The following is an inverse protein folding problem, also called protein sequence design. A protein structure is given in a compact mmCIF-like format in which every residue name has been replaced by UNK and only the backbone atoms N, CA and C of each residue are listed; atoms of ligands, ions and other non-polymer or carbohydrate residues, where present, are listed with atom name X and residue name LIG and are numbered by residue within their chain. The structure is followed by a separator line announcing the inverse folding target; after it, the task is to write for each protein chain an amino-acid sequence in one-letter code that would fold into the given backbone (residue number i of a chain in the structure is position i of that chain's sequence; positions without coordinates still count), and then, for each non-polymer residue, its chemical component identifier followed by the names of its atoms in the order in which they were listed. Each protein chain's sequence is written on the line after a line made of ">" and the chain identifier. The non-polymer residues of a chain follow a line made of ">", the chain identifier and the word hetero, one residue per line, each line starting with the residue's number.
data_IF_417708878045
#
_entry.id   IF_417708878045
#
_cell.length_a   1.000
_cell.length_b   1.000
_cell.length_c   1.000
_cell.angle_alpha   90.00
_cell.angle_beta   90.00
_cell.angle_gamma   90.00
#
_symmetry.space_group_name_H-M   'P 1'
#
loop_
_entity.id
_entity.type
_entity.pdbx_description
1 polymer ?
#
# COMPACT_ATOMS: atom_id res chain seq x y z
N UNK A 1 -5.91 23.07 -17.62
CA UNK A 1 -4.60 23.35 -16.48
C UNK A 1 -5.75 23.95 -15.40
N UNK A 2 -5.75 23.04 -14.68
CA UNK A 2 -6.39 23.74 -12.76
C UNK A 2 -4.92 24.85 -12.18
N UNK A 3 -5.99 25.75 -11.90
CA UNK A 3 -5.09 26.80 -11.21
C UNK A 3 -4.41 26.23 -10.23
N UNK A 4 -3.08 26.64 -9.38
CA UNK A 4 -2.86 25.93 -8.06
C UNK A 4 -3.52 26.53 -7.25
N UNK A 5 -3.89 25.36 -6.12
CA UNK A 5 -4.88 26.18 -5.35
C UNK A 5 -4.29 27.16 -4.03
N UNK A 6 -4.56 28.06 -3.29
CA UNK A 6 -4.15 28.81 -3.09
C UNK A 6 -3.44 28.26 -1.84
N UNK A 7 -3.95 26.77 -1.01
CA UNK A 7 -3.74 26.33 0.18
C UNK A 7 -1.94 25.13 -0.29
N UNK A 8 -2.13 25.20 -1.33
CA UNK A 8 -0.91 24.53 -1.93
C UNK A 8 0.15 24.75 -1.11
N UNK A 9 0.84 26.49 -0.85
CA UNK A 9 2.10 26.54 -0.59
C UNK A 9 1.97 26.24 1.07
N UNK A 10 0.94 26.22 1.49
CA UNK A 10 1.00 25.61 3.42
C UNK A 10 1.37 24.11 3.24
N UNK A 11 0.81 23.42 2.24
CA UNK A 11 0.60 21.95 2.21
C UNK A 11 2.48 21.60 1.70
N UNK A 12 2.64 22.38 0.63
CA UNK A 12 4.31 22.06 0.68
C UNK A 12 5.14 22.34 1.60
N UNK A 13 5.11 23.69 2.91
CA UNK A 13 5.51 23.91 3.70
C UNK A 13 5.71 22.47 4.47
N UNK A 14 4.57 22.38 4.86
CA UNK A 14 3.90 20.81 5.90
C UNK A 14 4.97 19.78 5.67
N UNK A 15 4.90 19.47 4.36
CA UNK A 15 5.92 18.78 3.30
C UNK A 15 6.97 18.69 3.82
N UNK A 16 7.88 20.02 3.28
CA UNK A 16 8.82 20.09 4.15
C UNK A 16 9.27 19.92 5.54
N UNK A 17 8.63 20.36 6.50
CA UNK A 17 8.36 20.38 7.62
C UNK A 17 8.73 18.60 8.28
N UNK A 18 7.83 17.95 7.83
CA UNK A 18 7.48 16.81 7.54
C UNK A 18 8.71 15.39 7.16
N UNK A 19 9.35 16.21 5.94
CA UNK A 19 10.32 15.78 5.80
C UNK A 19 11.77 15.85 6.35
N UNK A 20 12.05 16.92 6.88
CA UNK A 20 13.00 17.37 7.58
C UNK A 20 12.52 16.68 8.86
N UNK A 21 11.72 16.53 9.66
CA UNK A 21 11.85 15.49 10.93
C UNK A 21 11.94 13.84 10.64
N UNK A 22 11.53 13.63 9.52
CA UNK A 22 11.66 12.11 9.01
C UNK A 22 13.21 11.82 8.78
N UNK A 23 14.15 12.80 8.30
CA UNK A 23 15.66 12.89 7.91
C UNK A 23 16.40 13.24 9.02
N UNK A 24 15.67 14.00 10.33
CA UNK A 24 16.73 13.70 11.21
C UNK A 24 16.17 13.36 12.73
N UNK A 25 15.85 13.33 13.40
CA UNK A 25 14.75 12.84 14.19
C UNK A 25 14.14 11.03 14.14
N UNK A 26 13.58 10.74 12.85
CA UNK A 26 12.93 9.54 12.48
C UNK A 26 14.02 8.84 12.54
N UNK A 27 14.76 8.83 11.18
CA UNK A 27 16.17 8.44 10.80
C UNK A 27 17.05 7.09 11.92
N UNK A 28 17.64 8.30 12.38
CA UNK A 28 18.38 7.31 13.65
C UNK A 28 17.41 6.76 14.89
N UNK A 29 15.96 6.53 15.05
CA UNK A 29 15.33 5.93 15.80
C UNK A 29 14.78 4.60 15.03
N UNK A 30 14.92 4.92 13.82
CA UNK A 30 14.74 3.61 13.05
C UNK A 30 15.48 2.39 13.34
N UNK A 31 17.06 2.66 13.29
CA UNK A 31 18.23 2.15 13.33
C UNK A 31 18.25 1.73 14.77
N UNK A 32 17.88 1.78 15.69
CA UNK A 32 17.82 1.23 17.19
C UNK A 32 16.04 0.21 16.84
N UNK A 33 15.28 0.79 16.02
CA UNK A 33 14.20 0.02 16.16
C UNK A 33 13.88 -1.19 15.45
N UNK A 34 14.51 -1.43 14.30
CA UNK A 34 15.13 -2.14 13.43
C UNK A 34 15.91 -3.26 14.17
N UNK A 35 17.03 -3.01 15.30
CA UNK A 35 17.70 -4.17 16.17
C UNK A 35 16.86 -4.76 16.57
N UNK A 36 16.24 -3.85 17.56
CA UNK A 36 14.89 -4.34 18.82
C UNK A 36 14.30 -5.33 17.85
N UNK A 37 13.35 -4.86 16.77
CA UNK A 37 12.20 -6.02 16.17
C UNK A 37 13.15 -7.06 15.55
N UNK A 38 13.83 -7.17 14.99
CA UNK A 38 15.04 -8.16 14.48
C UNK A 38 15.23 -9.33 15.62
N UNK A 39 15.69 -8.86 16.77
CA UNK A 39 15.90 -9.53 17.84
C UNK A 39 14.31 -9.98 18.30
N UNK A 40 13.72 -9.86 18.44
CA UNK A 40 12.14 -9.93 19.01
C UNK A 40 11.81 -10.96 18.07
N UNK A 41 11.87 -10.57 16.44
CA UNK A 41 11.20 -11.37 15.37
C UNK A 41 12.24 -13.06 15.62
N UNK A 42 13.81 -12.79 15.47
CA UNK A 42 13.91 -14.43 16.35
C UNK A 42 13.93 -15.16 16.95
N UNK A 43 13.60 -14.35 18.19
CA UNK A 43 13.16 -15.37 19.73
C UNK A 43 11.92 -15.60 19.04
N UNK A 44 10.87 -14.98 18.80
CA UNK A 44 9.48 -15.73 18.41
C UNK A 44 9.36 -16.85 17.44
N UNK A 45 10.00 -16.35 16.56
CA UNK A 45 10.01 -17.21 15.20
C UNK A 45 10.98 -18.70 16.18
N UNK A 46 11.59 -18.70 16.64
CA UNK A 46 12.95 -19.83 17.21
C UNK A 46 11.72 -20.77 18.18
N UNK A 47 10.86 -19.57 19.09
CA UNK A 47 9.56 -20.41 19.76
C UNK A 47 8.71 -20.89 19.20
N UNK A 48 8.08 -20.69 17.59
CA UNK A 48 6.71 -20.90 17.13
C UNK A 48 7.73 -22.19 16.50
N UNK A 49 8.81 -22.36 15.67
CA UNK A 49 9.45 -23.60 14.88
C UNK A 49 9.81 -24.84 16.03
N UNK A 50 9.73 -24.07 17.33
CA UNK A 50 10.17 -25.76 18.29
C UNK A 50 8.68 -25.96 19.00
N UNK A 51 7.53 -25.10 18.91
CA UNK A 51 6.13 -25.46 19.53
C UNK A 51 5.87 -26.16 18.27
N UNK A 52 5.58 -25.95 17.14
CA UNK A 52 4.62 -25.72 15.91
C UNK A 52 3.62 -25.58 16.15
N UNK A 53 2.87 -24.69 16.50
CA UNK A 53 1.53 -24.27 16.56
C UNK A 53 0.71 -24.84 15.47
N UNK A 54 -0.61 -24.92 16.25
CA UNK A 54 -2.12 -25.70 15.61
C UNK A 54 -2.06 -24.85 14.50
N UNK A 55 -3.53 -25.65 13.27
CA UNK A 55 -3.10 -25.14 12.19
C UNK A 55 -4.34 -23.77 12.16
N UNK A 56 -4.97 -23.66 13.03
CA UNK A 56 -5.66 -22.52 13.59
C UNK A 56 -5.62 -21.48 14.09
N UNK A 57 -4.09 -21.66 14.88
CA UNK A 57 -3.51 -20.33 15.23
C UNK A 57 -2.57 -19.47 14.31
N UNK A 58 -3.75 -18.41 13.53
CA UNK A 58 -3.37 -17.70 12.32
C UNK A 58 -3.02 -16.66 12.41
N UNK A 59 -2.60 -15.63 11.47
CA UNK A 59 -1.98 -14.48 11.88
C UNK A 59 -3.67 -13.40 11.86
N UNK A 60 -4.96 -14.15 11.10
CA UNK A 60 -5.84 -13.18 11.23
C UNK A 60 -6.15 -13.41 12.40
N UNK A 61 -6.24 -14.79 13.25
CA UNK A 61 -6.86 -14.97 14.53
C UNK A 61 -6.55 -14.47 15.30
N UNK A 62 -5.34 -14.39 15.40
CA UNK A 62 -4.55 -13.17 16.47
C UNK A 62 -4.96 -11.67 16.35
N UNK A 63 -4.57 -11.30 15.30
CA UNK A 63 -5.58 -9.80 14.58
C UNK A 63 -7.29 -9.26 15.32
N UNK A 64 -7.73 -10.73 15.02
CA UNK A 64 -9.10 -10.62 15.73
C UNK A 64 -8.97 -10.45 17.01
N UNK A 65 -8.68 -11.41 17.90
CA UNK A 65 -8.30 -11.31 18.75
C UNK A 65 -8.03 -10.24 19.46
N UNK A 66 -6.95 -9.83 19.24
CA UNK A 66 -6.28 -8.31 19.45
C UNK A 66 -6.99 -7.41 19.33
N UNK A 67 -7.81 -7.36 17.94
CA UNK A 67 -9.10 -6.45 17.48
C UNK A 67 -10.53 -6.66 19.20
N UNK A 68 -10.69 -7.59 19.86
CA UNK A 68 -11.67 -7.51 20.87
C UNK A 68 -11.18 -7.01 21.84
N UNK A 69 -9.77 -7.05 22.45
CA UNK A 69 -9.77 -5.92 23.23
C UNK A 69 -9.94 -4.95 23.30
N UNK A 70 -10.72 -4.24 21.93
CA UNK A 70 -10.90 -2.65 22.36
C UNK A 70 -12.19 -2.84 23.79
N UNK A 71 -13.09 -3.72 23.58
CA UNK A 71 -14.37 -3.63 23.97
C UNK A 71 -13.74 -3.44 25.73
N UNK A 72 -13.00 -4.55 26.32
CA UNK A 72 -12.61 -4.02 27.90
C UNK A 72 -11.66 -3.11 27.98
N UNK A 73 -10.82 -2.82 26.82
CA UNK A 73 -10.18 -1.14 27.10
C UNK A 73 -11.12 -0.02 26.96
N UNK A 74 -12.14 -0.31 26.18
CA UNK A 74 -13.40 1.19 26.55
C UNK A 74 -14.05 1.06 27.40
N UNK A 75 -14.44 -0.43 28.17
CA UNK A 75 -15.23 -0.36 29.58
C UNK A 75 -14.13 0.07 30.39
N UNK A 76 -13.10 -0.10 31.11
CA UNK A 76 -12.22 -0.08 31.68
C UNK A 76 -11.94 1.50 32.00
N UNK A 77 -11.70 1.87 30.33
CA UNK A 77 -11.15 3.56 30.62
C UNK A 77 -12.78 4.35 30.65
N UNK A 78 -13.93 3.68 30.63
CA UNK A 78 -15.14 4.80 31.17
C UNK A 78 -15.81 4.18 32.62
N UNK A 79 -14.91 3.48 33.21
CA UNK A 79 -14.88 3.61 34.62
C UNK A 79 -13.90 4.15 35.63
N UNK A 80 -13.01 4.61 34.91
CA UNK A 80 -12.03 5.60 35.42
C UNK A 80 -10.53 5.12 35.32
N UNK A 81 -10.66 3.56 34.73
CA UNK A 81 -9.27 2.71 35.71
C UNK A 81 -8.24 3.50 34.33
N UNK A 82 -6.98 3.71 34.73
CA UNK A 82 -5.60 4.08 33.90
C UNK A 82 -5.08 2.68 33.70
N UNK A 83 -4.91 2.21 34.66
CA UNK A 83 -3.56 0.79 34.37
C UNK A 83 -4.07 -0.39 33.58
N UNK A 84 -5.29 -0.83 33.62
CA UNK A 84 -5.55 -1.82 32.67
C UNK A 84 -5.57 -1.51 31.23
N UNK A 85 -6.24 -0.39 31.33
CA UNK A 85 -6.60 0.41 29.60
C UNK A 85 -5.28 0.23 29.16
N UNK A 86 -4.38 0.95 29.73
CA UNK A 86 -2.76 0.69 29.34
C UNK A 86 -2.09 -0.63 29.30
N UNK A 87 -2.29 -1.39 29.95
CA UNK A 87 -1.94 -3.04 29.84
C UNK A 87 -2.40 -3.66 28.60
N UNK A 88 -3.81 -3.09 28.39
CA UNK A 88 -4.45 -3.79 26.96
C UNK A 88 -3.44 -3.07 25.97
N UNK A 89 -3.73 -1.86 25.76
CA UNK A 89 -2.88 -1.43 24.22
C UNK A 89 -1.46 -1.59 24.51
N UNK A 90 -0.91 -1.96 25.39
CA UNK A 90 0.51 -2.87 25.03
C UNK A 90 0.62 -4.11 24.72
N UNK A 91 -0.45 -4.98 25.22
CA UNK A 91 -1.11 -5.95 24.89
C UNK A 91 -1.41 -6.29 23.06
N UNK A 92 -2.01 -5.38 22.69
CA UNK A 92 -2.42 -5.30 21.18
C UNK A 92 -1.45 -4.95 20.62
N UNK A 93 -0.27 -4.41 21.46
CA UNK A 93 0.97 -3.93 20.20
C UNK A 93 1.74 -5.10 19.58
N UNK A 94 2.15 -5.68 20.73
CA UNK A 94 2.60 -6.85 20.92
C UNK A 94 2.25 -8.47 20.28
N UNK A 95 0.16 -7.81 20.26
CA UNK A 95 0.01 -9.11 19.69
C UNK A 95 -0.26 -8.91 18.19
N UNK A 96 0.21 -7.62 17.87
CA UNK A 96 0.21 -7.30 16.62
C UNK A 96 1.57 -7.32 15.43
N UNK A 97 2.99 -7.34 16.57
CA UNK A 97 3.66 -7.89 16.42
C UNK A 97 3.83 -9.56 15.89
N UNK A 98 3.80 -10.20 16.92
CA UNK A 98 2.80 -11.58 16.54
C UNK A 98 2.63 -12.06 15.62
N UNK A 99 0.99 -11.44 15.22
CA UNK A 99 0.67 -12.03 13.96
C UNK A 99 1.30 -11.66 13.04
N UNK A 100 2.28 -11.18 12.62
CA UNK A 100 3.15 -10.23 11.53
C UNK A 100 4.04 -11.68 11.55
N UNK A 101 5.01 -12.16 12.87
CA UNK A 101 5.73 -13.30 12.59
C UNK A 101 4.83 -14.63 12.03
N UNK A 102 4.01 -14.93 12.70
CA UNK A 102 2.95 -16.13 12.63
C UNK A 102 2.88 -15.81 11.05
N UNK A 103 2.10 -14.88 10.17
CA UNK A 103 2.19 -15.12 8.99
C UNK A 103 3.42 -15.41 8.35
N UNK A 104 4.54 -15.36 8.36
CA UNK A 104 5.69 -15.21 7.54
C UNK A 104 5.86 -17.17 8.19
N UNK A 105 5.58 -17.29 9.55
CA UNK A 105 5.16 -18.68 9.73
C UNK A 105 4.97 -19.89 8.39
N UNK A 106 3.32 -18.89 8.75
CA UNK A 106 2.71 -19.95 8.10
C UNK A 106 3.03 -20.54 6.42
N UNK A 107 3.77 -18.75 6.09
CA UNK A 107 4.31 -18.62 4.40
C UNK A 107 5.42 -19.88 4.31
N UNK A 108 6.42 -19.56 5.20
CA UNK A 108 7.06 -20.92 4.99
C UNK A 108 7.12 -22.22 4.71
N UNK A 109 6.05 -22.57 5.95
CA UNK A 109 5.72 -24.23 6.35
C UNK A 109 4.54 -24.37 4.70
N UNK A 110 4.29 -23.10 4.04
CA UNK A 110 3.32 -23.56 2.50
C UNK A 110 4.26 -23.97 1.60
N UNK A 111 5.36 -23.39 1.56
CA UNK A 111 6.39 -23.03 0.60
C UNK A 111 7.30 -24.52 0.51
N UNK A 112 7.65 -25.08 2.39
CA UNK A 112 8.31 -26.24 2.13
C UNK A 112 7.53 -27.66 1.77
N UNK A 113 5.70 -27.33 2.10
CA UNK A 113 5.03 -28.24 1.82
C UNK A 113 4.40 -28.77 0.21
N UNK A 114 4.32 -27.58 -0.39
CA UNK A 114 4.11 -27.17 -2.10
C UNK A 114 5.68 -27.36 -2.56
N UNK A 115 6.76 -27.93 -1.95
CA UNK A 115 8.38 -28.47 -2.82
C UNK A 115 7.69 -29.61 -2.59
N UNK A 116 7.71 -30.47 -1.33
CA UNK A 116 7.37 -32.04 -1.69
C UNK A 116 6.21 -32.52 -1.75
N UNK A 117 5.47 -31.50 -2.10
CA UNK A 117 4.00 -32.39 -3.16
C UNK A 117 4.01 -31.73 -4.24
N UNK A 118 4.83 -32.29 -5.51
CA UNK A 118 5.20 -32.42 -6.76
C UNK A 118 3.38 -32.82 -7.21
N UNK A 119 2.83 -31.56 -7.70
CA UNK A 119 0.87 -32.14 -8.69
C UNK A 119 1.37 -33.16 -9.24
N UNK A 120 1.03 -34.20 -9.37
CA UNK A 120 0.61 -35.55 -9.99
C UNK A 120 -1.27 -34.57 -10.61
N UNK A 121 -1.25 -33.50 -11.72
CA UNK A 121 -2.70 -33.56 -11.78
C UNK A 121 -3.16 -34.37 -13.10
N UNK A 122 -3.82 -35.56 -12.89
CA UNK A 122 -5.09 -36.52 -14.11
C UNK A 122 -5.29 -35.55 -14.61
N UNK A 123 -5.12 -35.18 -16.24
CA UNK A 123 -5.66 -34.08 -17.15
C UNK A 123 -7.20 -34.19 -17.52
N UNK A 124 -7.94 -35.50 -17.00
CA UNK A 124 -8.91 -36.09 -16.88
C UNK A 124 -10.10 -35.64 -16.69
N UNK A 125 -9.95 -34.71 -15.42
CA UNK A 125 -11.57 -33.76 -14.79
C UNK A 125 -11.62 -32.67 -15.21
N UNK A 126 -12.86 -31.64 -15.74
CA UNK A 126 -12.76 -30.18 -15.63
C UNK A 126 -12.60 -30.32 -13.78
N UNK A 127 -11.53 -29.11 -14.03
CA UNK A 127 -11.00 -28.54 -12.42
C UNK A 127 -11.93 -26.97 -12.54
N UNK A 128 -12.36 -26.51 -11.39
CA UNK A 128 -12.85 -25.11 -10.73
C UNK A 128 -11.32 -24.43 -10.63
N UNK A 129 -10.92 -23.63 -11.46
CA UNK A 129 -9.77 -22.62 -11.25
C UNK A 129 -10.32 -20.96 -10.87
N UNK A 130 -9.87 -20.63 -9.53
CA UNK A 130 -10.39 -19.52 -9.52
C UNK A 130 -10.08 -18.12 -10.21
N UNK A 131 -10.58 -17.09 -10.14
CA UNK A 131 -10.09 -15.96 -10.94
C UNK A 131 -9.05 -15.16 -10.38
N UNK A 132 -8.06 -14.84 -11.24
CA UNK A 132 -7.08 -13.64 -10.57
C UNK A 132 -7.98 -12.50 -9.95
N UNK A 133 -8.63 -11.85 -9.43
CA UNK A 133 -9.25 -11.19 -8.32
C UNK A 133 -9.70 -12.01 -7.43
N UNK A 134 -10.45 -13.36 -7.65
CA UNK A 134 -10.43 -14.04 -6.40
C UNK A 134 -8.87 -14.59 -5.99
N UNK A 135 -8.02 -15.27 -6.53
CA UNK A 135 -6.62 -15.53 -6.05
C UNK A 135 -5.99 -14.44 -5.05
N UNK A 136 -6.02 -13.01 -5.60
CA UNK A 136 -5.51 -11.53 -4.97
C UNK A 136 -6.49 -11.18 -4.08
N UNK A 137 -8.12 -10.96 -3.99
CA UNK A 137 -8.19 -10.96 -2.81
C UNK A 137 -8.14 -11.65 -1.44
N UNK A 138 -7.74 -12.95 -2.26
CA UNK A 138 -7.43 -14.46 -0.79
C UNK A 138 -6.28 -14.06 -0.48
N UNK A 139 -5.17 -14.03 -1.23
CA UNK A 139 -3.50 -13.75 -0.92
C UNK A 139 -3.65 -12.36 0.32
N UNK A 140 -4.30 -11.32 -0.30
CA UNK A 140 -4.07 -10.28 0.57
C UNK A 140 -4.88 -9.75 1.46
N UNK A 141 -6.14 -10.45 1.68
CA UNK A 141 -7.46 -10.21 2.56
C UNK A 141 -6.66 -10.21 3.98
N UNK A 142 -5.23 -11.43 4.29
CA UNK A 142 -4.76 -10.85 6.19
C UNK A 142 -4.37 -9.65 6.16
N UNK A 143 -3.60 -9.29 5.31
CA UNK A 143 -2.86 -7.67 5.10
C UNK A 143 -3.90 -6.54 5.39
N UNK A 144 -5.05 -6.65 4.49
CA UNK A 144 -6.16 -5.81 4.56
C UNK A 144 -6.87 -5.75 5.96
N UNK A 145 -7.44 -7.19 6.71
CA UNK A 145 -8.20 -7.40 7.77
C UNK A 145 -7.34 -6.63 8.68
N UNK A 146 -5.74 -7.02 8.92
CA UNK A 146 -4.36 -6.45 9.94
C UNK A 146 -5.09 -4.79 9.88
N UNK A 147 -4.54 -3.86 8.66
CA UNK A 147 -4.74 -2.55 8.58
C UNK A 147 -6.52 -2.46 9.17
N UNK A 148 -7.18 -2.92 8.93
CA UNK A 148 -8.89 -2.18 9.14
C UNK A 148 -8.98 -2.66 10.81
N UNK A 149 -8.79 -3.76 11.15
CA UNK A 149 -8.89 -3.90 12.51
C UNK A 149 -7.60 -3.04 13.49
N UNK A 150 -6.43 -2.59 13.06
CA UNK A 150 -5.78 -1.71 13.78
C UNK A 150 -6.50 -0.49 14.08
N UNK A 151 -7.28 0.10 12.68
CA UNK A 151 -7.93 1.08 13.20
C UNK A 151 -9.50 1.32 14.30
N UNK A 152 -9.96 -0.09 14.04
CA UNK A 152 -11.08 -0.48 14.62
C UNK A 152 -10.82 0.11 16.59
N UNK A 153 -9.55 -0.90 16.59
CA UNK A 153 -9.00 -0.39 18.05
C UNK A 153 -8.55 1.02 18.27
N UNK A 154 -7.71 1.35 17.16
CA UNK A 154 -6.93 2.78 18.06
C UNK A 154 -8.06 3.97 17.92
N UNK A 155 -8.71 4.51 16.95
CA UNK A 155 -9.36 5.22 16.89
C UNK A 155 -10.77 5.29 17.62
N UNK A 156 -11.51 4.54 18.51
CA UNK A 156 -12.35 4.76 19.62
C UNK A 156 -11.86 4.89 20.75
N UNK A 157 -10.38 4.32 20.75
CA UNK A 157 -9.65 4.48 22.20
C UNK A 157 -9.78 5.88 22.39
N UNK A 158 -8.74 6.62 20.92
CA UNK A 158 -8.79 8.18 21.18
C UNK A 158 -9.90 8.81 21.07
N UNK A 159 -10.84 8.80 20.60
CA UNK A 159 -12.14 9.14 20.78
C UNK A 159 -13.07 9.34 22.57
N UNK A 160 -12.11 8.36 23.11
CA UNK A 160 -13.07 7.73 24.50
C UNK A 160 -12.23 8.99 25.29
N UNK A 161 -10.53 8.88 24.71
CA UNK A 161 -9.57 9.64 25.78
C UNK A 161 -10.09 11.23 25.71
N UNK A 162 -10.35 11.98 24.13
CA UNK A 162 -11.10 12.62 24.65
C UNK A 162 -12.08 13.42 25.24
N UNK A 163 -12.76 12.44 26.10
CA UNK A 163 -13.67 13.09 27.23
C UNK A 163 -13.02 13.01 28.67
N UNK A 164 -11.85 12.32 28.41
CA UNK A 164 -10.99 12.16 29.49
C UNK A 164 -10.05 12.92 29.90
N UNK A 165 -9.80 13.75 28.90
CA UNK A 165 -8.66 14.41 28.59
C UNK A 165 -9.17 15.91 30.38
N UNK A 166 -8.01 16.28 31.20
CA UNK A 166 -8.26 16.63 32.27
C UNK A 166 -7.87 18.26 32.29
N UNK A 167 -8.75 19.39 32.88
CA UNK A 167 -8.35 20.84 32.86
C UNK A 167 -6.64 20.93 33.22
N UNK A 168 -5.84 20.87 32.42
CA UNK A 168 -4.62 21.54 32.17
C UNK A 168 -3.91 22.56 31.23
N UNK A 169 -2.50 23.05 31.65
CA UNK A 169 -2.35 23.84 30.08
C UNK A 169 -2.10 23.58 29.23
N UNK A 170 -2.27 22.50 29.32
CA UNK A 170 -1.38 21.76 27.80
C UNK A 170 -3.28 20.81 27.15
N UNK A 171 -4.28 21.44 27.74
CA UNK A 171 -5.40 20.97 27.34
C UNK A 171 -5.68 20.82 25.69
N UNK A 172 -5.90 22.06 25.04
CA UNK A 172 -5.79 22.32 23.82
C UNK A 172 -4.89 21.58 22.66
N UNK A 173 -3.54 21.26 23.32
CA UNK A 173 -2.17 20.81 22.65
C UNK A 173 -2.66 18.75 22.66
N UNK A 174 -3.32 18.24 23.91
CA UNK A 174 -3.96 17.47 23.84
C UNK A 174 -5.02 16.99 22.57
N UNK A 175 -5.83 17.58 22.72
CA UNK A 175 -7.20 17.97 21.92
C UNK A 175 -6.30 17.81 20.57
N UNK A 176 -5.47 18.96 20.30
CA UNK A 176 -5.11 18.74 18.75
C UNK A 176 -4.47 17.52 18.13
N UNK A 177 -3.48 16.66 19.20
CA UNK A 177 -2.61 15.66 18.65
C UNK A 177 -3.66 14.49 18.48
N UNK A 178 -4.44 14.43 19.69
CA UNK A 178 -5.92 13.36 19.44
C UNK A 178 -6.37 13.39 18.35
N UNK A 179 -7.54 14.59 17.67
CA UNK A 179 -7.98 14.64 16.51
C UNK A 179 -7.02 14.65 15.01
N UNK A 180 -5.88 15.27 15.07
CA UNK A 180 -5.10 14.92 14.23
C UNK A 180 -4.97 13.07 13.53
N UNK A 181 -4.51 12.23 14.90
CA UNK A 181 -4.07 11.39 14.74
C UNK A 181 -5.80 10.46 14.25
N UNK A 182 -6.77 10.53 14.97
CA UNK A 182 -8.12 10.52 14.48
C UNK A 182 -8.11 10.63 12.68
N UNK A 183 -8.12 11.72 12.95
CA UNK A 183 -8.34 12.29 11.13
C UNK A 183 -7.20 11.12 10.45
N UNK A 184 -6.30 11.32 10.31
CA UNK A 184 -5.02 10.67 9.82
C UNK A 184 -5.23 9.22 9.66
N UNK A 185 -5.49 8.51 10.41
CA UNK A 185 -5.73 7.14 10.92
C UNK A 185 -7.18 7.00 10.35
N UNK A 186 -8.37 7.29 10.13
CA UNK A 186 -9.10 7.16 9.95
C UNK A 186 -9.29 7.09 8.08
N UNK A 187 -8.55 8.26 7.46
CA UNK A 187 -8.43 8.27 6.75
C UNK A 187 -7.24 7.49 6.21
N UNK A 188 -6.64 6.76 6.25
CA UNK A 188 -5.91 5.65 6.28
C UNK A 188 -6.62 4.20 6.04
N UNK A 189 -7.17 4.18 7.08
CA UNK A 189 -8.50 3.26 6.92
C UNK A 189 -9.27 3.22 5.50
N UNK A 190 -9.48 3.98 5.19
CA UNK A 190 -11.02 4.47 4.32
C UNK A 190 -10.02 4.33 2.93
N UNK A 191 -8.60 4.42 2.85
CA UNK A 191 -8.07 4.11 1.75
C UNK A 191 -7.55 3.27 1.63
N UNK A 192 -7.35 2.42 2.74
CA UNK A 192 -6.94 0.95 2.58
C UNK A 192 -8.24 -0.03 2.19
N UNK A 193 -9.46 0.27 2.61
CA UNK A 193 -10.67 -0.35 2.70
C UNK A 193 -10.88 0.19 0.73
N UNK A 194 -10.68 1.45 0.45
CA UNK A 194 -11.17 1.15 -1.27
C UNK A 194 -10.41 0.57 -1.55
N UNK A 195 -8.42 0.46 -1.32
CA UNK A 195 -7.59 -0.08 -2.42
C UNK A 195 -8.14 -1.66 -2.43
N UNK A 196 -8.59 -1.98 -1.23
CA UNK A 196 -8.68 -3.68 -1.54
C UNK A 196 -9.94 -4.00 -2.40
N UNK A 197 -10.92 -3.67 -2.04
CA UNK A 197 -12.37 -3.85 -2.86
C UNK A 197 -11.96 -3.19 -4.47
N UNK A 198 -11.10 -2.00 -4.21
CA UNK A 198 -10.45 -1.67 -5.78
C UNK A 198 -9.48 -2.43 -6.61
N UNK A 199 -9.10 -3.30 -5.74
CA UNK A 199 -7.83 -3.86 -6.27
C UNK A 199 -8.14 -5.25 -7.90
N UNK A 200 -6.96 -4.59 -8.66
CA UNK A 200 -7.50 -5.62 -9.95
C UNK A 200 -6.97 -6.97 -9.68
N UNK A 201 -7.00 -7.76 -10.41
CA UNK A 201 -6.66 -9.21 -10.11
C UNK A 201 -5.50 -9.77 -10.43
N UNK A 202 -4.64 -8.82 -10.53
CA UNK A 202 -3.21 -8.61 -10.66
C UNK A 202 -2.13 -8.29 -9.66
N UNK A 203 -1.54 -8.73 -9.22
CA UNK A 203 -0.55 -8.09 -8.03
C UNK A 203 0.19 -6.91 -9.07
N UNK A 204 -0.01 -5.59 -7.86
CA UNK A 204 1.04 -4.49 -8.89
C UNK A 204 2.22 -5.31 -8.88
N UNK A 205 3.07 -4.94 -9.44
CA UNK A 205 4.59 -5.08 -10.21
C UNK A 205 5.51 -4.53 -8.81
N UNK A 206 6.53 -5.25 -8.84
CA UNK A 206 7.50 -4.71 -8.04
C UNK A 206 8.04 -3.61 -8.61
N UNK A 207 8.63 -2.88 -7.60
CA UNK A 207 9.30 -1.40 -8.90
C UNK A 207 10.53 -1.45 -8.10
N UNK A 208 11.74 -1.02 -9.10
CA UNK A 208 13.00 -1.22 -8.96
C UNK A 208 13.79 0.17 -9.51
N UNK A 209 14.47 0.47 -8.62
CA UNK A 209 15.16 1.61 -9.33
C UNK A 209 14.76 3.38 -9.62
N UNK A 210 13.38 2.79 -9.43
CA UNK A 210 12.36 4.07 -9.35
C UNK A 210 11.94 4.44 -7.66
N UNK A 211 12.18 5.46 -7.22
CA UNK A 211 11.36 5.65 -6.14
C UNK A 211 10.14 6.13 -5.57
N UNK A 212 9.19 4.59 -6.39
CA UNK A 212 7.49 4.75 -6.27
C UNK A 212 7.30 5.02 -4.49
N UNK A 213 8.04 4.75 -3.33
CA UNK A 213 8.13 4.90 -1.99
C UNK A 213 8.79 5.41 -1.39
N UNK A 214 10.07 6.63 -2.00
CA UNK A 214 10.67 7.04 -0.64
C UNK A 214 11.79 5.71 -0.08
N UNK A 215 12.01 4.74 -0.91
CA UNK A 215 12.27 3.71 -0.39
C UNK A 215 11.45 3.01 0.53
N UNK A 216 10.82 1.55 -0.06
CA UNK A 216 9.92 0.38 0.53
C UNK A 216 10.69 -0.34 1.92
N UNK A 217 11.83 0.00 1.98
CA UNK A 217 12.04 -0.50 3.31
C UNK A 217 12.56 0.81 4.32
N UNK A 218 12.32 2.07 3.57
CA UNK A 218 11.91 2.57 4.97
C UNK A 218 10.45 3.13 5.23
N UNK A 219 9.85 3.20 4.34
CA UNK A 219 8.16 2.77 4.22
C UNK A 219 8.08 2.01 5.60
N UNK A 220 8.38 0.69 5.45
CA UNK A 220 8.15 -0.42 6.55
C UNK A 220 8.99 0.01 7.45
N UNK A 221 9.84 0.62 7.48
CA UNK A 221 10.23 0.91 9.07
C UNK A 221 9.14 2.23 9.78
N UNK A 222 9.24 3.29 8.98
CA UNK A 222 8.69 4.03 9.66
C UNK A 222 7.29 3.84 9.57
N UNK A 223 6.41 2.94 8.97
CA UNK A 223 5.23 2.73 9.62
C UNK A 223 5.03 1.64 10.38
N UNK A 224 6.33 1.42 11.16
CA UNK A 224 6.17 -0.08 11.95
C UNK A 224 6.87 1.35 13.83
N UNK A 225 7.56 1.95 13.15
CA UNK A 225 8.07 3.00 14.06
C UNK A 225 6.54 4.03 14.64
N UNK A 226 5.76 4.67 13.99
CA UNK A 226 4.44 4.77 13.95
C UNK A 226 3.81 5.04 14.64
N UNK A 227 3.48 3.38 14.63
CA UNK A 227 2.54 2.28 15.37
C UNK A 227 3.42 1.85 16.45
N UNK A 228 4.41 1.69 16.85
CA UNK A 228 5.06 2.19 18.17
C UNK A 228 4.91 3.28 19.27
N UNK A 229 5.40 4.26 18.36
CA UNK A 229 4.51 5.58 18.77
C UNK A 229 3.52 5.96 19.01
N UNK A 230 2.38 5.61 18.64
CA UNK A 230 1.25 5.33 18.87
C UNK A 230 0.61 4.74 19.98
N UNK A 231 1.05 3.11 20.00
CA UNK A 231 0.64 1.99 20.65
C UNK A 231 1.32 2.93 22.45
N UNK A 232 2.75 3.10 22.16
CA UNK A 232 3.38 3.77 23.55
C UNK A 232 2.59 4.31 24.18
N UNK A 233 2.39 5.78 23.16
CA UNK A 233 2.20 7.11 23.56
C UNK A 233 0.72 6.84 24.13
N UNK A 234 -0.09 6.20 23.48
CA UNK A 234 -1.64 5.88 24.05
C UNK A 234 -1.83 5.41 25.46
N UNK A 235 -0.73 4.53 25.45
CA UNK A 235 -0.72 4.02 26.93
C UNK A 235 -0.15 4.31 27.91
N UNK A 236 1.07 5.22 27.92
CA UNK A 236 1.24 6.43 28.97
C UNK A 236 0.55 7.17 28.80
N UNK A 237 0.06 7.97 27.93
CA UNK A 237 -0.87 9.04 27.83
C UNK A 237 -2.28 8.85 28.96
N UNK A 238 -2.69 7.33 29.07
CA UNK A 238 -3.58 7.17 29.76
C UNK A 238 -3.54 6.98 31.20
N UNK A 239 -2.04 6.93 31.44
CA UNK A 239 -1.29 7.44 32.94
C UNK A 239 -0.95 8.64 33.19
N UNK A 240 -1.81 8.95 34.73
CA UNK A 240 -1.99 10.15 34.98
C UNK A 240 -0.53 10.96 35.40
N UNK A 241 0.51 9.99 35.86
CA UNK A 241 2.08 10.19 36.27
C UNK A 241 2.61 9.86 34.63
N UNK A 242 2.60 9.89 33.53
CA UNK A 242 3.63 9.78 32.85
C UNK A 242 2.81 10.46 31.41
N UNK A 243 1.24 10.81 32.02
CA UNK A 243 0.43 11.57 30.64
C UNK A 243 1.37 12.31 29.44
N UNK A 244 2.39 13.20 29.90
CA UNK A 244 3.33 13.94 29.00
C UNK A 244 3.88 13.34 28.52
N UNK A 245 4.67 12.43 28.91
CA UNK A 245 5.69 11.63 27.81
C UNK A 245 4.60 11.07 26.78
N UNK A 246 3.61 10.27 27.37
CA UNK A 246 2.88 9.74 26.55
C UNK A 246 1.95 10.90 25.06
N UNK A 247 1.81 12.20 25.53
CA UNK A 247 1.28 13.31 25.04
C UNK A 247 2.57 13.80 23.79
N UNK A 248 4.16 13.31 23.96
CA UNK A 248 5.06 13.74 23.29
C UNK A 248 5.15 12.91 22.52
N UNK A 249 5.33 11.41 22.49
CA UNK A 249 5.38 10.20 21.79
C UNK A 249 3.94 10.29 20.84
N UNK A 250 2.86 10.99 20.92
CA UNK A 250 1.84 10.96 20.19
C UNK A 250 1.99 12.12 19.51
N UNK A 251 2.27 13.10 19.48
CA UNK A 251 2.82 14.28 18.92
C UNK A 251 3.96 13.89 18.14
N UNK A 252 4.88 13.13 18.57
CA UNK A 252 5.77 12.99 17.25
C UNK A 252 5.82 11.41 16.34
N UNK A 253 3.78 10.74 16.93
CA UNK A 253 3.57 10.31 15.35
C UNK A 253 2.78 10.90 14.53
N UNK A 254 2.43 12.16 15.30
CA UNK A 254 1.33 12.94 13.96
C UNK A 254 2.00 13.19 12.80
N UNK A 255 3.40 13.72 12.64
CA UNK A 255 4.26 13.71 10.98
C UNK A 255 4.02 12.27 10.63
N UNK A 256 3.88 11.16 11.09
CA UNK A 256 4.20 9.83 10.58
C UNK A 256 2.81 9.49 10.27
N UNK A 257 1.96 9.66 10.88
CA UNK A 257 0.80 9.08 10.43
C UNK A 257 0.09 10.08 8.84
N UNK A 258 0.47 11.57 9.23
CA UNK A 258 0.03 12.41 8.06
C UNK A 258 0.90 11.43 6.94
N UNK A 259 2.48 11.33 6.46
CA UNK A 259 3.60 10.89 5.83
C UNK A 259 2.34 9.91 5.46
N UNK A 260 2.40 8.67 6.21
CA UNK A 260 1.62 7.20 6.00
C UNK A 260 0.51 7.45 5.37
N UNK A 261 -0.40 8.48 5.37
CA UNK A 261 -1.81 8.88 4.57
C UNK A 261 -1.30 9.36 3.33
N UNK A 262 -0.55 10.69 3.04
CA UNK A 262 0.05 11.51 1.89
C UNK A 262 0.27 10.35 1.13
N UNK A 263 1.10 9.08 1.50
CA UNK A 263 1.78 8.48 0.47
C UNK A 263 0.47 7.00 -0.12
N UNK A 264 -0.32 6.86 0.61
CA UNK A 264 -1.42 6.32 -0.01
C UNK A 264 -2.21 7.15 -0.82
N UNK A 265 -2.71 8.41 -0.68
CA UNK A 265 -3.33 9.19 -1.53
C UNK A 265 -3.16 9.75 -2.57
N UNK A 266 -1.45 10.05 -2.77
CA UNK A 266 -0.48 10.47 -3.89
C UNK A 266 -1.46 9.81 -5.16
N UNK A 267 -2.12 10.58 -5.84
CA UNK A 267 -2.77 9.42 -7.09
C UNK A 267 -1.54 9.22 -8.08
N UNK A 268 -1.11 8.40 -9.02
CA UNK A 268 -0.53 8.28 -9.93
C UNK A 268 -1.19 7.92 -11.03
N UNK A 269 -0.76 8.84 -12.81
CA UNK A 269 -1.75 8.36 -13.86
C UNK A 269 -0.89 7.43 -14.53
N UNK A 270 -0.84 6.31 -14.83
CA UNK A 270 -0.20 5.31 -15.38
C UNK A 270 -1.16 5.38 -17.10
N UNK A 271 -0.20 5.19 -18.07
CA UNK A 271 -0.31 5.56 -19.58
C UNK A 271 -0.26 4.38 -19.90
N UNK A 272 -0.72 3.83 -20.49
CA UNK A 272 -0.10 2.56 -21.75
C UNK A 272 -0.37 3.29 -23.00
N UNK A 273 0.31 3.04 -24.07
CA UNK A 273 0.73 3.77 -25.31
C UNK A 273 0.09 2.21 -26.30
N UNK A 274 -1.32 2.24 -26.69
CA UNK A 274 -0.95 0.96 -27.71
C UNK A 274 -0.48 -0.35 -27.41
N UNK A 275 -0.68 -1.24 -26.69
CA UNK A 275 0.02 -2.12 -26.34
C UNK A 275 0.25 -3.14 -27.50
N UNK A 276 1.08 -3.92 -27.77
CA UNK A 276 1.24 -4.91 -28.66
C UNK A 276 -0.19 -5.97 -28.54
N UNK A 277 -0.71 -6.07 -29.47
CA UNK A 277 -1.48 -6.89 -30.31
C UNK A 277 -2.60 -6.34 -30.30
N UNK A 278 -2.55 -4.84 -30.62
CA UNK A 278 -3.81 -4.20 -31.28
C UNK A 278 -4.80 -4.50 -32.22
N UNK A 279 -4.14 -5.68 -32.97
CA UNK A 279 -4.59 -5.70 -34.16
C UNK A 279 -5.50 -7.30 -33.83
N UNK A 280 -5.64 -8.28 -33.38
CA UNK A 280 -5.87 -9.46 -32.82
C UNK A 280 -6.48 -9.45 -31.79
N UNK A 281 -6.92 -8.11 -31.52
CA UNK A 281 -7.96 -8.13 -29.78
C UNK A 281 -7.65 -7.95 -29.19
N UNK A 282 -8.33 -7.90 -27.77
CA UNK A 282 -7.48 -8.19 -26.65
C UNK A 282 -7.39 -10.00 -25.84
N UNK A 283 -6.22 -9.95 -25.65
CA UNK A 283 -5.65 -10.97 -25.07
C UNK A 283 -5.75 -11.03 -23.51
N UNK A 284 -5.42 -12.49 -22.60
CA UNK A 284 -5.45 -12.51 -21.23
C UNK A 284 -3.72 -11.81 -21.10
N UNK A 285 -2.66 -11.53 -21.86
CA UNK A 285 -1.90 -10.79 -21.60
C UNK A 285 -2.03 -9.42 -21.20
N UNK A 286 -2.94 -8.91 -22.51
CA UNK A 286 -2.86 -7.52 -22.15
C UNK A 286 -3.59 -7.25 -21.44
N UNK A 287 -4.62 -7.82 -21.11
CA UNK A 287 -5.46 -7.60 -19.68
C UNK A 287 -4.34 -7.85 -18.69
N UNK A 288 -3.95 -9.17 -18.36
CA UNK A 288 -2.96 -9.12 -17.42
C UNK A 288 -2.33 -7.60 -17.09
N UNK A 289 -1.28 -7.41 -18.16
CA UNK A 289 -0.04 -5.91 -18.60
C UNK A 289 -1.19 -4.56 -17.70
N UNK A 290 -2.75 -4.43 -18.09
CA UNK A 290 -3.32 -3.51 -17.73
C UNK A 290 -3.54 -3.63 -16.47
N UNK A 291 -3.69 -4.70 -15.78
CA UNK A 291 -4.15 -4.91 -14.13
C UNK A 291 -2.79 -4.56 -13.67
N UNK A 292 -0.98 -5.14 -14.33
CA UNK A 292 -0.63 -5.18 -13.79
C UNK A 292 0.14 -3.33 -13.87
N UNK A 293 -0.02 -2.55 -15.12
CA UNK A 293 -0.07 -1.09 -15.23
C UNK A 293 -0.64 0.06 -14.06
N UNK A 294 -2.36 -0.62 -14.13
CA UNK A 294 -2.73 0.01 -13.09
C UNK A 294 -2.79 0.12 -11.61
N UNK A 295 -1.60 -1.11 -11.42
CA UNK A 295 -1.10 -1.30 -10.40
C UNK A 295 -0.15 -0.31 -9.44
N UNK A 296 0.32 -0.20 -10.56
CA UNK A 296 1.52 0.53 -10.41
C UNK A 296 1.15 2.03 -9.82
N UNK A 297 -0.48 2.30 -9.98
CA UNK A 297 -0.77 4.08 -9.98
C UNK A 297 -2.44 4.02 -9.21
N UNK A 298 -2.88 5.18 -9.18
CA UNK A 298 -3.99 5.51 -8.72
C UNK A 298 -4.83 5.39 -9.99
N UNK A 299 -4.50 5.58 -11.29
CA UNK A 299 -5.45 5.89 -12.56
C UNK A 299 -4.73 5.22 -13.77
N UNK A 300 -5.24 4.35 -14.71
CA UNK A 300 -4.54 3.75 -15.97
C UNK A 300 -5.33 4.49 -17.24
N UNK A 301 -4.64 5.14 -17.98
CA UNK A 301 -5.36 5.48 -19.16
C UNK A 301 -4.52 4.88 -20.14
N UNK A 302 -5.20 4.60 -21.30
CA UNK A 302 -4.84 3.82 -22.48
C UNK A 302 -5.11 4.56 -23.58
N UNK A 303 -4.42 4.47 -24.42
CA UNK A 303 -4.19 4.83 -26.24
C UNK A 303 -4.74 3.91 -26.86
N UNK A 304 -5.59 4.28 -27.65
CA UNK A 304 -5.98 3.19 -28.61
C UNK A 304 -6.43 4.32 -30.04
N UNK A 305 -6.00 3.69 -31.49
CA UNK A 305 -6.85 3.80 -32.18
C UNK A 305 -7.77 4.05 -32.67
N UNK A 306 -8.60 4.97 -33.08
CA UNK A 306 -9.98 4.92 -33.32
C UNK A 306 -10.08 3.66 -35.25
N UNK A 307 -10.86 3.09 -35.14
CA UNK A 307 -10.60 2.02 -36.37
C UNK A 307 -12.24 2.51 -36.80
N UNK A 308 -12.15 3.29 -38.10
CA UNK A 308 -13.54 3.74 -38.60
C UNK A 308 -14.62 2.46 -39.02
N UNK A 309 -14.33 1.47 -38.84
CA UNK A 309 -14.94 0.07 -39.71
C UNK A 309 -15.37 -0.86 -38.46
N UNK A 310 -14.61 -0.55 -37.19
CA UNK A 310 -14.68 -2.12 -36.20
C UNK A 310 -16.50 -1.89 -35.91
N UNK A 311 -17.56 -1.63 -35.45
CA UNK A 311 -18.31 -1.73 -35.22
C UNK A 311 -19.51 -2.89 -35.25
N UNK A 312 -18.79 -3.69 -35.58
CA UNK A 312 -19.55 -5.21 -35.90
C UNK A 312 -18.41 -6.47 -36.28
N UNK A 313 -17.32 -6.29 -35.37
CA UNK A 313 -16.74 -7.53 -35.57
C UNK A 313 -16.25 -8.28 -33.85
N UNK A 314 -16.28 -6.81 -32.81
CA UNK A 314 -15.78 -7.22 -31.74
C UNK A 314 -14.21 -6.82 -31.74
N UNK A 315 -13.31 -5.92 -32.51
CA UNK A 315 -12.76 -5.42 -33.03
C UNK A 315 -12.30 -3.74 -32.34
N UNK A 316 -13.34 -3.49 -31.78
CA UNK A 316 -12.63 -2.19 -31.71
C UNK A 316 -12.52 -1.74 -30.22
N UNK A 317 -11.43 -1.74 -30.77
CA UNK A 317 -10.27 -1.87 -29.12
C UNK A 317 -10.19 -0.38 -28.44
N UNK A 318 -11.10 0.42 -29.02
CA UNK A 318 -11.22 1.93 -27.78
C UNK A 318 -12.49 0.91 -26.56
N UNK A 319 -13.84 0.19 -27.53
CA UNK A 319 -14.88 -0.10 -26.71
C UNK A 319 -14.14 -1.64 -25.68
N UNK A 320 -13.31 -1.94 -26.17
CA UNK A 320 -12.49 -2.90 -25.64
C UNK A 320 -12.03 -3.13 -24.84
N UNK A 321 -11.19 -2.05 -24.59
CA UNK A 321 -10.20 -1.31 -23.10
C UNK A 321 -10.71 -0.55 -22.40
N UNK A 322 -12.10 -0.13 -22.93
CA UNK A 322 -12.96 1.06 -22.17
C UNK A 322 -14.00 -0.33 -21.11
N UNK A 323 -14.39 -1.83 -21.89
CA UNK A 323 -14.66 -2.66 -20.82
C UNK A 323 -13.78 -3.29 -19.68
N UNK A 324 -12.13 -2.94 -19.81
CA UNK A 324 -11.72 -3.73 -18.89
C UNK A 324 -11.72 -2.94 -17.89
N UNK A 325 -11.75 -3.18 -16.31
CA UNK A 325 -12.21 -3.03 -14.88
C UNK A 325 -11.06 -2.19 -14.53
N UNK A 326 -9.79 -2.75 -15.25
CA UNK A 326 -8.92 -1.76 -15.17
C UNK A 326 -8.57 -0.42 -15.63
N UNK A 327 -9.11 -0.28 -16.80
CA UNK A 327 -8.63 1.06 -17.57
C UNK A 327 -9.85 2.36 -16.74
N UNK A 328 -9.26 2.91 -16.79
CA UNK A 328 -9.95 4.33 -16.36
C UNK A 328 -10.50 5.03 -17.10
N UNK A 329 -9.90 5.53 -18.27
CA UNK A 329 -9.68 6.18 -19.65
C UNK A 329 -9.16 6.03 -20.56
N UNK A 330 -9.90 6.36 -21.62
CA UNK A 330 -9.05 5.48 -23.01
C UNK A 330 -8.97 6.80 -23.76
N UNK A 331 -7.86 7.34 -24.47
CA UNK A 331 -7.23 8.42 -25.72
C UNK A 331 -7.38 7.90 -26.53
N UNK A 332 -8.62 8.22 -27.39
CA UNK A 332 -8.96 8.14 -28.76
C UNK A 332 -8.08 9.00 -29.40
N UNK A 333 -7.40 8.32 -30.64
CA UNK A 333 -6.59 8.95 -31.58
C UNK A 333 -7.29 8.35 -32.76
N UNK A 334 -7.60 9.52 -33.37
CA UNK A 334 -8.12 9.77 -35.00
C UNK A 334 -7.66 8.48 -36.02
N UNK A 335 -8.67 7.70 -36.64
CA UNK A 335 -8.19 7.09 -37.90
C UNK A 335 -7.15 7.85 -39.05
N UNK A 336 -6.22 7.13 -39.47
CA UNK A 336 -5.07 7.37 -40.79
C UNK A 336 -4.61 8.43 -40.30
N UNK A 337 -4.09 8.76 -38.64
CA UNK A 337 -3.08 9.31 -38.70
C UNK A 337 -2.01 8.65 -37.57
N UNK A 338 -0.50 9.19 -37.86
CA UNK A 338 0.70 7.92 -37.21
C UNK A 338 0.24 8.46 -35.98
N UNK A 339 0.20 7.49 -34.62
CA UNK A 339 -0.08 7.87 -33.33
C UNK A 339 1.14 8.66 -32.94
N UNK A 340 0.49 10.18 -32.18
CA UNK A 340 1.51 10.79 -31.84
C UNK A 340 2.15 9.94 -30.83
N UNK A 341 3.74 10.12 -30.80
CA UNK A 341 4.64 9.23 -30.17
C UNK A 341 4.39 10.10 -28.80
N UNK A 342 4.39 9.36 -27.45
CA UNK A 342 4.11 9.96 -26.09
C UNK A 342 5.74 10.59 -25.66
N UNK A 343 5.58 11.92 -25.93
CA UNK A 343 6.75 12.79 -25.08
C UNK A 343 6.58 13.20 -24.03
N UNK A 344 7.42 14.02 -23.11
CA UNK A 344 6.83 14.28 -22.26
C UNK A 344 6.03 15.25 -22.55
N UNK A 345 5.71 16.18 -23.16
CA UNK A 345 4.63 17.55 -23.69
C UNK A 345 3.41 16.73 -23.60
N UNK A 346 3.45 15.33 -24.04
CA UNK A 346 2.10 14.89 -24.14
C UNK A 346 1.48 14.35 -22.65
N UNK A 347 2.79 13.79 -21.90
CA UNK A 347 2.65 13.51 -20.81
C UNK A 347 1.69 15.01 -20.17
N UNK A 348 2.19 15.58 -19.98
CA UNK A 348 1.96 17.04 -19.28
C UNK A 348 0.72 17.55 -19.28
N UNK A 349 0.52 17.39 -21.37
CA UNK A 349 -0.70 17.96 -21.36
C UNK A 349 -1.76 17.04 -21.45
N UNK A 350 -1.88 16.00 -20.80
CA UNK A 350 -2.88 14.99 -20.65
C UNK A 350 -3.04 14.70 -18.52
N UNK A 351 -1.32 15.43 -18.37
CA UNK A 351 -1.86 15.06 -16.89
C UNK A 351 -1.40 13.88 -16.21
N UNK A 352 0.11 13.02 -17.38
CA UNK A 352 0.02 11.61 -17.12
C UNK A 352 1.00 11.30 -16.47
N UNK A 353 1.54 10.79 -15.70
CA UNK A 353 2.85 10.79 -15.03
C UNK A 353 4.04 9.73 -15.64
N UNK A 354 3.48 8.68 -15.54
CA UNK A 354 4.61 7.67 -16.45
C UNK A 354 3.70 6.88 -17.88
N UNK A 355 4.70 6.89 -18.18
CA UNK A 355 4.70 5.86 -19.80
C UNK A 355 4.76 4.66 -19.15
N UNK A 356 3.98 3.58 -19.41
CA UNK A 356 3.94 2.43 -19.02
C UNK A 356 4.30 0.79 -20.02
N UNK A 357 5.26 0.55 -20.22
CA UNK A 357 5.69 -0.15 -21.58
C UNK A 357 5.98 -1.62 -21.15
N UNK A 358 6.30 -2.50 -22.41
CA UNK A 358 6.98 -4.03 -22.40
C UNK A 358 7.90 -3.67 -22.92
N UNK A 359 8.80 -4.83 -22.44
CA UNK A 359 10.57 -4.85 -22.97
C UNK A 359 9.91 -4.44 -24.22
N UNK A 360 9.88 -5.14 -25.58
CA UNK A 360 9.46 -4.98 -26.64
C UNK A 360 9.18 -3.72 -27.14
N UNK A 361 8.45 -3.06 -26.56
CA UNK A 361 8.30 -1.30 -26.79
C UNK A 361 9.06 -0.52 -26.70
N UNK A 362 10.09 -0.44 -25.58
CA UNK A 362 11.14 0.11 -25.06
C UNK A 362 11.64 0.85 -26.87
N UNK A 363 12.46 -0.32 -27.68
CA UNK A 363 12.73 0.74 -28.53
C UNK A 363 11.90 1.82 -29.54
N UNK A 364 10.33 1.70 -29.14
CA UNK A 364 9.80 2.69 -29.97
C UNK A 364 9.56 3.89 -29.16
N UNK A 365 9.77 3.71 -27.53
CA UNK A 365 9.40 4.76 -26.23
C UNK A 365 10.66 6.17 -26.87
N UNK A 366 10.10 7.73 -27.01
CA UNK A 366 10.85 8.50 -27.16
C UNK A 366 12.05 8.68 -25.84
N UNK A 367 13.50 8.74 -26.25
CA UNK A 367 14.53 9.13 -25.64
C UNK A 367 14.22 10.46 -24.73
N UNK A 368 13.56 11.21 -24.62
CA UNK A 368 13.20 12.30 -23.65
C UNK A 368 12.60 11.70 -22.32
N UNK A 369 11.46 10.61 -22.86
CA UNK A 369 11.03 10.15 -21.34
C UNK A 369 11.45 9.29 -20.78
N UNK A 370 12.61 8.48 -21.91
CA UNK A 370 13.14 7.89 -20.83
C UNK A 370 14.57 8.66 -20.09
N UNK A 371 14.76 9.67 -20.31
CA UNK A 371 15.66 10.93 -19.98
C UNK A 371 14.85 11.19 -18.81
N UNK A 372 13.85 11.84 -19.24
CA UNK A 372 13.19 12.26 -17.60
C UNK A 372 12.65 11.54 -16.81
N UNK A 373 12.98 10.29 -17.23
CA UNK A 373 12.68 8.68 -16.16
C UNK A 373 11.44 8.29 -15.66
N UNK A 374 10.58 9.14 -16.69
CA UNK A 374 9.11 8.95 -16.98
C UNK A 374 8.53 7.66 -17.73
N UNK A 375 9.25 6.47 -18.14
CA UNK A 375 8.98 5.19 -18.71
C UNK A 375 9.86 4.30 -18.20
N UNK A 376 8.39 3.24 -17.86
CA UNK A 376 8.58 2.10 -16.63
C UNK A 376 8.41 1.24 -17.98
N UNK A 377 8.91 -0.29 -17.71
CA UNK A 377 9.11 -1.30 -18.29
C UNK A 377 8.88 -2.40 -17.20
N UNK A 378 7.89 -3.17 -17.68
CA UNK A 378 7.22 -3.64 -17.11
C UNK A 378 7.77 -5.33 -17.42
N UNK A 379 8.53 -6.09 -16.35
CA UNK A 379 9.25 -7.51 -17.04
C UNK A 379 8.24 -8.93 -16.94
N UNK A 380 8.85 -9.53 -17.37
CA UNK A 380 7.92 -10.73 -17.52
C UNK A 380 8.41 -11.49 -15.80
N UNK A 381 8.91 -11.06 -15.34
CA UNK A 381 9.87 -11.47 -13.81
C UNK A 381 8.77 -10.72 -12.67
N UNK A 382 7.13 -10.17 -13.60
CA UNK A 382 6.72 -8.82 -12.44
C UNK A 382 7.18 -7.99 -11.71
N UNK A 383 8.24 -7.17 -12.39
CA UNK A 383 9.42 -6.25 -11.76
C UNK A 383 8.68 -5.02 -12.53
N UNK A 384 9.03 -3.84 -12.54
CA UNK A 384 8.95 -2.42 -13.27
C UNK A 384 10.54 -1.81 -12.90
N UNK A 385 10.85 -1.32 -13.86
CA UNK A 385 12.04 -0.55 -13.96
C UNK A 385 11.71 0.50 -14.84
N UNK A 386 12.76 1.46 -14.38
CA UNK A 386 12.92 2.71 -15.11
C UNK A 386 13.09 2.14 -16.59
N UNK A 387 12.75 2.65 -17.65
CA UNK A 387 13.68 2.30 -19.20
C UNK A 387 14.92 2.81 -18.90
N UNK A 388 16.45 2.22 -19.64
CA UNK A 388 17.19 2.71 -19.61
C UNK A 388 18.58 2.42 -18.13
N UNK A 389 17.87 1.68 -17.39
CA UNK A 389 18.32 0.79 -16.04
C UNK A 389 19.07 0.19 -16.77
N UNK A 390 20.49 -0.15 -16.18
CA UNK A 390 21.35 -1.49 -16.71
C UNK A 390 20.41 -2.93 -16.31
N UNK A 391 19.52 -2.56 -15.22
CA UNK A 391 18.52 -4.08 -15.03
C UNK A 391 17.68 -3.99 -15.65
N UNK A 392 17.29 -3.35 -16.70
CA UNK A 392 16.05 -3.72 -17.79
C UNK A 392 16.72 -4.31 -18.62
N UNK A 393 17.92 -4.15 -19.16
CA UNK A 393 18.83 -4.95 -20.37
C UNK A 393 19.27 -6.37 -19.86
N UNK A 394 18.89 -6.78 -19.03
CA UNK A 394 18.94 -8.41 -18.65
C UNK A 394 17.70 -8.71 -19.58
N UNK A 395 18.29 -9.20 -20.59
CA UNK A 395 17.54 -10.32 -21.59
C UNK A 395 17.85 -11.62 -20.53
N UNK A 396 16.82 -12.59 -20.45
CA UNK A 396 16.54 -13.47 -20.08
C UNK A 396 16.99 -14.54 -21.87
N UNK A 397 18.53 -15.01 -21.49
CA UNK A 397 19.16 -15.96 -22.45
C UNK A 397 18.34 -17.20 -21.78
#
# INVERSE_FOLDING_TARGET
>A
MIEPSPVQPIFDLIDAIVELYLATVIKPFLGFHDVAYAALNRNLRALLDAKKPPTWFTANFITYLRTVFVIPCLVTLSLGWCLIPSIIVILVDIGDFLDGVVARYWVSVRKEKKQEAAPIVGKDKPSLVPSWNSEQRNSSYGGFLDAVCDKVFVVPCWIALLSTIPETRFRVAQYIVLWCLILAESASGTVRFRAYFSCQGAPAPNVVGLDFSSSAVKADGVGKAKQSLEMFGTAFFILPGIRYVGLVLLAAAVPLAYESVRRKIKKRVMYVHNPVGAENGLDHAELRFFMQARGLGSRLVVGKMSTAMASTSGKDGVANARAVSAVDDVIVFPPGRVLPKADVAFLDEWGLDFLVCTPQEVPSVIEDVVKAGRCLVIGEDNTARPAGSKDAAKKDD
#
